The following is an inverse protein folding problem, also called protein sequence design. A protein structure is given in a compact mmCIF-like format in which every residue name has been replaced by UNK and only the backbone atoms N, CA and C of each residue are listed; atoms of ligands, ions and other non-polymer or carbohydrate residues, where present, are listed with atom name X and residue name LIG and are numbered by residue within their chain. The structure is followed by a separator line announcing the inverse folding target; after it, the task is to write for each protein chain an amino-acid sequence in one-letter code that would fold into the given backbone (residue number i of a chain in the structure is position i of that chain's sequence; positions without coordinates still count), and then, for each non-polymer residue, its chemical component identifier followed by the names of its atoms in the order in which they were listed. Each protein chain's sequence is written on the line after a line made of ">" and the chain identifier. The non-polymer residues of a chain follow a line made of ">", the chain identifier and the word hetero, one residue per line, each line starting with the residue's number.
data_IF_308426655205
#
_entry.id   IF_308426655205
#
_cell.length_a   1.000
_cell.length_b   1.000
_cell.length_c   1.000
_cell.angle_alpha   90.00
_cell.angle_beta   90.00
_cell.angle_gamma   90.00
#
_symmetry.space_group_name_H-M   'P 1'
#
loop_
_entity.id
_entity.type
_entity.pdbx_description
1 polymer ?
#
# COMPACT_ATOMS: atom_id res chain seq x y z
N UNK A 1 -3.77 -59.30 52.12
CA UNK A 1 -4.92 -58.48 51.47
C UNK A 1 -4.63 -56.99 51.25
N UNK A 2 -4.85 -55.82 50.07
CA UNK A 2 -4.88 -54.66 50.14
C UNK A 2 -2.84 -54.33 49.48
N UNK A 3 -2.77 -54.56 48.22
CA UNK A 3 -1.48 -54.05 48.11
C UNK A 3 -2.25 -52.83 47.20
N UNK A 4 -1.74 -51.32 47.60
CA UNK A 4 -2.14 -50.35 46.82
C UNK A 4 -1.52 -50.41 45.43
N UNK A 5 -2.00 -49.62 44.84
CA UNK A 5 -2.20 -49.54 42.81
C UNK A 5 -1.91 -47.60 43.01
N UNK A 6 -1.28 -46.66 42.85
CA UNK A 6 -1.28 -45.60 42.50
C UNK A 6 -0.08 -45.91 41.63
N UNK A 7 -1.32 -45.42 39.88
CA UNK A 7 -0.29 -44.81 39.15
C UNK A 7 -0.81 -43.57 38.27
N UNK A 8 -0.24 -42.81 38.09
CA UNK A 8 -0.26 -41.22 37.24
C UNK A 8 -0.42 -42.08 36.12
N UNK A 9 -1.29 -41.13 35.60
CA UNK A 9 -1.75 -41.14 33.63
C UNK A 9 -1.22 -39.25 33.18
N UNK A 10 -0.30 -39.65 33.05
CA UNK A 10 0.69 -38.17 31.95
C UNK A 10 -0.45 -37.36 31.46
N UNK A 11 -1.36 -36.41 31.70
CA UNK A 11 -2.09 -35.28 30.83
C UNK A 11 -1.51 -34.37 29.69
N UNK A 12 -1.18 -34.96 28.56
CA UNK A 12 0.27 -34.53 28.10
C UNK A 12 -0.56 -33.19 26.95
N UNK A 13 -1.01 -31.87 27.89
CA UNK A 13 -1.75 -30.58 27.81
C UNK A 13 -0.33 -30.04 26.83
N UNK A 14 -0.60 -30.49 25.49
CA UNK A 14 0.93 -29.68 24.43
C UNK A 14 -0.29 -28.69 24.20
N UNK A 15 -0.02 -27.60 24.60
CA UNK A 15 0.33 -25.94 24.49
C UNK A 15 0.25 -25.94 22.84
N UNK A 16 -0.44 -25.18 22.39
CA UNK A 16 -0.22 -25.02 21.16
C UNK A 16 0.04 -23.32 20.87
N UNK A 17 0.89 -22.94 21.77
CA UNK A 17 1.29 -21.59 21.64
C UNK A 17 1.25 -20.99 19.90
N UNK A 18 -0.30 -20.89 19.59
CA UNK A 18 -0.51 -19.90 18.22
C UNK A 18 0.25 -18.46 18.87
N UNK A 19 1.59 -18.29 18.12
CA UNK A 19 2.44 -17.43 18.08
C UNK A 19 1.32 -16.33 17.16
N UNK A 20 0.96 -14.86 18.14
CA UNK A 20 0.44 -14.25 17.09
C UNK A 20 1.51 -13.34 16.20
N UNK A 21 0.94 -13.67 14.82
CA UNK A 21 1.27 -13.19 14.05
C UNK A 21 1.36 -11.76 13.60
N UNK A 22 2.58 -11.40 13.99
CA UNK A 22 2.73 -9.78 13.65
C UNK A 22 2.17 -9.14 12.10
N UNK A 23 1.65 -8.30 12.55
CA UNK A 23 1.06 -7.67 11.08
C UNK A 23 2.20 -7.57 10.47
N UNK A 24 3.17 -7.69 9.39
CA UNK A 24 4.03 -7.03 8.55
C UNK A 24 3.62 -6.44 7.21
N UNK A 25 4.14 -5.48 6.96
CA UNK A 25 4.10 -4.47 6.07
C UNK A 25 3.94 -5.06 4.24
N UNK A 26 3.09 -5.74 3.70
CA UNK A 26 3.23 -6.53 2.70
C UNK A 26 3.89 -5.78 1.34
N UNK A 27 4.65 -6.11 0.70
CA UNK A 27 5.05 -5.47 -0.44
C UNK A 27 4.17 -5.04 -1.51
N UNK A 28 3.62 -4.05 -1.95
CA UNK A 28 2.48 -3.75 -3.16
C UNK A 28 2.89 -4.42 -4.65
N UNK A 29 2.92 -5.65 -5.42
CA UNK A 29 3.02 -5.73 -6.52
C UNK A 29 1.83 -5.62 -7.51
N UNK A 30 1.12 -4.89 -7.27
CA UNK A 30 0.37 -4.11 -8.74
C UNK A 30 -0.94 -3.00 -8.11
N UNK A 31 -1.85 -2.41 -8.79
CA UNK A 31 -2.98 -1.89 -8.38
C UNK A 31 -3.11 -0.29 -9.23
N UNK A 32 -3.80 0.82 -8.60
CA UNK A 32 -4.43 2.08 -9.09
C UNK A 32 -4.71 2.66 -8.19
N UNK A 33 -4.25 4.05 -8.57
CA UNK A 33 -4.85 5.18 -8.30
C UNK A 33 -5.24 6.19 -8.83
N UNK A 34 -7.11 6.16 -8.97
CA UNK A 34 -7.94 7.16 -9.16
C UNK A 34 -7.70 8.51 -8.45
N UNK A 35 -7.48 9.56 -9.20
CA UNK A 35 -7.52 10.88 -9.18
C UNK A 35 -8.37 11.72 -9.41
N UNK A 36 -9.70 11.97 -9.24
CA UNK A 36 -10.73 13.29 -9.55
C UNK A 36 -9.84 14.83 -9.32
N UNK A 37 -9.58 15.31 -10.17
CA UNK A 37 -8.87 16.69 -10.22
C UNK A 37 -10.12 17.59 -10.03
N UNK A 38 -10.62 17.77 -8.90
CA UNK A 38 -11.85 18.66 -8.67
C UNK A 38 -11.31 20.05 -9.53
N UNK A 39 -10.16 20.95 -8.79
CA UNK A 39 -9.66 21.86 -9.41
C UNK A 39 -8.81 22.21 -11.10
N UNK A 40 -9.71 21.20 -11.61
CA UNK A 40 -8.85 21.09 -13.31
C UNK A 40 -9.68 22.04 -13.97
N UNK A 41 -10.99 22.74 -13.59
CA UNK A 41 -11.97 23.29 -14.46
C UNK A 41 -11.17 24.57 -14.04
N UNK A 42 -10.88 25.13 -12.97
CA UNK A 42 -10.38 26.17 -12.63
C UNK A 42 -9.04 26.64 -12.83
N UNK A 43 -8.23 25.87 -13.19
CA UNK A 43 -6.92 25.46 -13.45
C UNK A 43 -6.92 25.85 -15.09
N UNK A 44 -7.78 25.15 -15.95
CA UNK A 44 -8.13 25.87 -17.34
C UNK A 44 -8.71 26.96 -17.07
N UNK A 45 -9.46 27.63 -16.61
CA UNK A 45 -10.17 28.77 -16.62
C UNK A 45 -8.64 29.71 -16.18
N UNK A 46 -8.13 29.33 -15.33
CA UNK A 46 -7.02 30.38 -15.32
C UNK A 46 -5.79 29.90 -16.27
N UNK A 47 -5.74 29.46 -17.61
CA UNK A 47 -5.00 29.48 -18.25
C UNK A 47 -3.65 28.30 -18.35
N UNK A 48 -4.45 27.29 -16.99
CA UNK A 48 -3.17 25.97 -16.78
C UNK A 48 -3.47 24.98 -17.87
N UNK A 49 -2.74 24.55 -18.48
CA UNK A 49 -2.96 22.98 -19.28
C UNK A 49 -2.37 22.19 -18.69
N UNK A 50 -3.47 20.87 -18.22
CA UNK A 50 -2.99 19.85 -17.41
C UNK A 50 -2.76 18.48 -18.29
N UNK A 51 -1.78 18.10 -18.39
CA UNK A 51 -1.05 17.33 -18.85
C UNK A 51 -0.90 15.78 -18.61
N UNK A 52 -0.78 14.51 -19.02
CA UNK A 52 -0.27 13.36 -18.63
C UNK A 52 1.48 12.86 -18.67
N UNK A 53 2.18 12.70 -17.93
CA UNK A 53 3.39 12.03 -18.11
C UNK A 53 3.50 10.85 -17.99
N UNK A 54 3.93 10.40 -19.02
CA UNK A 54 4.53 8.31 -18.73
C UNK A 54 3.46 7.62 -18.91
N UNK A 55 3.36 6.90 -17.69
CA UNK A 55 1.93 5.72 -17.60
C UNK A 55 1.03 5.81 -16.85
N UNK A 56 0.63 7.64 -16.64
CA UNK A 56 -0.77 8.07 -16.11
C UNK A 56 -1.78 7.99 -17.46
N UNK A 57 -2.94 7.29 -17.12
CA UNK A 57 -4.19 7.45 -17.93
C UNK A 57 -5.06 8.38 -17.65
N UNK A 58 -5.72 8.75 -18.78
CA UNK A 58 -6.61 9.95 -18.79
C UNK A 58 -8.20 9.72 -19.01
N UNK A 59 -9.04 9.78 -17.94
CA UNK A 59 -10.66 9.73 -18.86
C UNK A 59 -11.33 10.90 -18.42
N UNK A 60 -11.90 11.12 -19.28
CA UNK A 60 -13.13 12.02 -19.23
C UNK A 60 -13.94 11.75 -18.50
N UNK A 61 -14.51 12.01 -17.20
CA UNK A 61 -15.41 11.69 -16.24
C UNK A 61 -16.76 12.37 -16.63
N UNK A 62 -17.68 11.63 -16.53
CA UNK A 62 -19.02 11.62 -17.23
C UNK A 62 -19.68 13.09 -16.77
N UNK A 63 -19.13 13.43 -15.72
CA UNK A 63 -19.81 15.24 -15.07
C UNK A 63 -18.77 16.65 -15.65
N UNK A 64 -17.88 16.15 -16.59
CA UNK A 64 -16.99 16.88 -17.15
C UNK A 64 -15.27 17.48 -16.16
N UNK A 65 -15.44 16.70 -14.88
CA UNK A 65 -14.39 16.54 -14.25
C UNK A 65 -13.49 15.38 -14.72
N UNK A 66 -12.24 15.81 -14.86
CA UNK A 66 -10.89 14.70 -15.26
C UNK A 66 -10.97 13.52 -14.26
N UNK A 67 -10.78 12.24 -14.21
CA UNK A 67 -10.39 11.73 -14.05
C UNK A 67 -9.06 11.15 -14.42
N UNK A 68 -7.97 11.12 -13.66
CA UNK A 68 -6.72 10.18 -13.97
C UNK A 68 -6.29 9.62 -12.71
N UNK A 69 -5.41 8.13 -13.49
CA UNK A 69 -5.58 7.06 -13.12
C UNK A 69 -3.90 6.90 -12.84
N UNK A 70 -3.41 6.39 -11.65
CA UNK A 70 -1.75 6.34 -11.40
C UNK A 70 -1.68 5.11 -11.15
N UNK A 71 -0.76 4.24 -11.90
CA UNK A 71 -0.21 2.33 -11.74
C UNK A 71 0.53 2.48 -10.61
N UNK A 72 0.07 1.62 -9.33
CA UNK A 72 0.78 1.93 -8.26
C UNK A 72 2.48 0.72 -9.05
N UNK A 73 3.26 1.12 -8.78
CA UNK A 73 4.64 0.51 -9.34
C UNK A 73 4.99 -0.58 -8.36
N UNK A 74 4.85 0.02 -6.52
CA UNK A 74 5.54 -0.89 -5.63
C UNK A 74 5.03 0.05 -4.18
N UNK A 75 5.99 -0.03 -3.33
CA UNK A 75 5.85 0.70 -2.15
C UNK A 75 5.49 -0.84 -1.00
N UNK A 76 5.13 -0.47 -0.16
CA UNK A 76 4.88 -1.58 0.91
C UNK A 76 3.55 -1.00 2.13
N UNK A 77 3.11 -1.78 2.49
CA UNK A 77 1.83 -1.52 2.96
C UNK A 77 1.33 -2.43 4.35
N UNK A 78 1.16 -2.38 5.53
CA UNK A 78 0.38 -2.73 6.43
C UNK A 78 -1.30 -3.07 6.07
N UNK A 79 -1.82 -4.61 5.62
CA UNK A 79 -3.15 -4.28 5.57
C UNK A 79 -4.01 -4.36 6.64
N UNK A 80 -3.92 -4.83 8.08
CA UNK A 80 -4.47 -4.23 8.79
C UNK A 80 -4.59 -3.10 9.43
N UNK A 81 -3.42 -1.58 9.18
CA UNK A 81 -3.53 -0.54 9.67
C UNK A 81 -3.76 0.47 8.73
N UNK A 82 -3.07 -0.03 7.18
CA UNK A 82 -3.12 0.92 6.03
C UNK A 82 -1.43 1.63 5.98
N UNK A 83 -1.04 1.71 7.32
CA UNK A 83 0.05 2.22 7.36
C UNK A 83 1.65 1.41 6.34
N UNK A 84 1.96 2.57 5.79
CA UNK A 84 3.16 2.42 4.60
C UNK A 84 3.25 3.43 3.87
N UNK A 85 4.18 2.84 2.13
CA UNK A 85 4.11 4.15 1.40
C UNK A 85 3.82 3.50 -0.12
N UNK A 86 2.97 3.75 -1.02
CA UNK A 86 2.63 3.37 -1.98
C UNK A 86 3.25 4.17 -3.29
N UNK A 87 3.74 3.45 -3.96
CA UNK A 87 4.85 4.26 -5.19
C UNK A 87 3.96 4.21 -6.44
N UNK A 88 3.98 5.01 -6.87
CA UNK A 88 3.93 5.26 -8.85
C UNK A 88 4.45 5.81 -9.54
N UNK A 89 6.37 5.31 -9.63
CA UNK A 89 7.12 5.43 -10.61
C UNK A 89 6.89 5.38 -11.83
N UNK A 90 7.53 6.44 -12.37
CA UNK A 90 7.61 6.62 -14.28
C UNK A 90 5.79 7.13 -14.49
N UNK A 91 5.10 7.30 -13.12
CA UNK A 91 3.71 8.63 -13.93
C UNK A 91 3.95 9.94 -13.32
N UNK A 92 3.32 10.43 -14.22
CA UNK A 92 3.49 12.16 -13.75
C UNK A 92 2.14 13.10 -14.05
N UNK A 93 2.32 14.50 -13.73
CA UNK A 93 1.49 15.30 -14.84
C UNK A 93 1.93 16.78 -15.08
N UNK A 94 1.75 16.79 -15.86
CA UNK A 94 2.48 18.19 -16.61
C UNK A 94 1.51 19.26 -16.38
N UNK A 95 1.79 20.22 -16.03
CA UNK A 95 1.12 21.91 -15.80
C UNK A 95 1.95 22.88 -16.60
N UNK A 96 1.11 23.41 -17.43
CA UNK A 96 1.76 24.26 -18.51
C UNK A 96 1.18 25.49 -18.79
N UNK A 97 1.84 26.60 -18.14
CA UNK A 97 1.40 27.98 -18.49
C UNK A 97 2.40 29.00 -18.91
N UNK A 98 1.21 29.75 -19.90
CA UNK A 98 2.63 31.08 -20.66
C UNK A 98 3.79 30.49 -21.02
N UNK A 99 4.09 29.03 -21.81
CA UNK A 99 5.41 28.46 -21.81
C UNK A 99 5.80 28.49 -20.93
N UNK A 100 5.40 28.05 -19.75
CA UNK A 100 6.67 27.25 -18.40
C UNK A 100 5.74 26.02 -18.15
N UNK A 101 6.03 25.26 -18.28
CA UNK A 101 5.94 23.65 -17.99
C UNK A 101 6.95 23.34 -16.79
N UNK A 102 5.34 23.07 -15.96
CA UNK A 102 6.34 22.52 -14.35
C UNK A 102 5.80 20.89 -14.62
N UNK A 103 6.58 19.85 -14.59
CA UNK A 103 6.66 18.19 -14.57
C UNK A 103 6.47 17.78 -12.81
N UNK A 104 5.28 17.07 -12.43
CA UNK A 104 5.20 16.41 -11.08
C UNK A 104 5.74 14.66 -12.10
N UNK A 105 6.78 13.89 -11.32
CA UNK A 105 6.31 12.90 -11.93
C UNK A 105 6.82 11.50 -10.40
N UNK A 106 6.97 10.90 -10.48
CA UNK A 106 7.57 9.47 -9.30
C UNK A 106 6.57 9.81 -8.28
N UNK A 107 5.75 9.94 -8.03
CA UNK A 107 4.80 9.46 -6.80
C UNK A 107 4.96 9.14 -5.76
N UNK A 108 5.19 9.57 -4.40
CA UNK A 108 4.72 8.44 -3.73
C UNK A 108 3.87 8.93 -2.18
N UNK A 109 3.01 8.36 -1.94
CA UNK A 109 2.21 8.36 -1.24
C UNK A 109 2.63 8.02 0.25
N UNK A 110 2.81 8.90 0.86
CA UNK A 110 2.82 8.47 2.93
C UNK A 110 1.66 7.90 3.62
N UNK A 111 1.30 7.11 3.91
CA UNK A 111 0.00 6.89 4.47
C UNK A 111 0.13 6.72 6.27
N UNK A 112 1.28 7.18 6.39
CA UNK A 112 1.89 6.84 7.56
C UNK A 112 1.76 8.57 8.40
N UNK A 113 2.83 9.53 7.39
CA UNK A 113 2.62 10.89 7.20
C UNK A 113 1.99 11.66 7.20
N UNK A 114 0.65 11.03 5.95
CA UNK A 114 -0.67 11.80 5.58
C UNK A 114 0.06 12.86 4.66
N UNK A 115 1.04 12.63 3.42
CA UNK A 115 1.92 13.60 2.51
C UNK A 115 1.75 12.62 1.22
N UNK A 116 1.81 13.15 0.19
CA UNK A 116 2.01 12.73 -1.50
C UNK A 116 2.95 13.63 -1.37
N UNK A 117 4.59 13.01 -1.90
CA UNK A 117 5.96 13.69 -2.46
C UNK A 117 5.89 12.83 -3.46
N UNK A 118 6.87 13.81 -4.53
CA UNK A 118 7.39 13.13 -5.77
C UNK A 118 8.51 14.34 -6.15
N UNK A 119 8.55 14.01 -7.40
CA UNK A 119 10.13 14.65 -8.06
C UNK A 119 8.74 16.17 -8.96
N UNK A 120 9.55 17.29 -9.11
CA UNK A 120 9.17 17.90 -9.59
C UNK A 120 10.12 18.63 -10.51
N UNK A 121 9.96 18.62 -11.96
CA UNK A 121 10.70 19.36 -13.20
C UNK A 121 10.61 20.74 -13.15
N UNK A 122 11.58 21.58 -13.47
CA UNK A 122 11.19 23.07 -13.79
C UNK A 122 11.90 23.31 -15.25
N UNK A 123 12.18 23.27 -16.06
CA UNK A 123 13.06 23.71 -16.81
C UNK A 123 14.20 22.34 -17.29
N UNK A 124 14.87 23.11 -16.69
CA UNK A 124 16.88 22.21 -16.10
C UNK A 124 16.83 21.80 -14.89
N UNK A 125 15.95 22.07 -14.48
CA UNK A 125 16.01 22.33 -12.38
C UNK A 125 14.87 21.12 -12.03
N UNK A 126 15.50 19.79 -11.24
CA UNK A 126 14.86 18.52 -11.08
C UNK A 126 14.91 18.63 -9.39
N UNK A 127 13.50 18.83 -8.48
CA UNK A 127 13.91 18.42 -7.23
C UNK A 127 13.41 17.17 -6.66
N UNK A 128 13.65 16.60 -5.96
CA UNK A 128 13.04 15.47 -5.57
C UNK A 128 12.95 15.06 -4.15
N UNK A 129 11.58 14.27 -4.16
CA UNK A 129 11.04 13.98 -3.22
C UNK A 129 10.44 15.67 -2.13
N UNK A 130 10.07 16.50 -2.79
CA UNK A 130 9.09 17.52 -2.61
C UNK A 130 7.89 16.80 -1.93
N UNK A 131 7.61 17.61 -1.09
CA UNK A 131 6.38 17.61 -0.36
C UNK A 131 5.31 18.37 -1.12
N UNK A 132 4.25 17.58 -2.21
CA UNK A 132 3.65 18.12 -3.17
C UNK A 132 1.76 18.60 -2.54
N UNK A 133 1.47 17.07 -2.03
CA UNK A 133 0.29 17.44 -1.46
C UNK A 133 -0.03 16.91 0.29
N UNK A 134 -0.61 16.97 0.86
CA UNK A 134 -1.14 16.89 2.59
C UNK A 134 -2.71 15.68 2.05
N UNK A 135 -2.55 14.92 2.49
CA UNK A 135 -3.05 13.93 2.76
C UNK A 135 -4.47 13.98 3.43
N UNK A 136 -5.68 14.23 3.30
CA UNK A 136 -6.84 13.69 4.66
C UNK A 136 -7.24 12.44 4.53
N UNK A 137 -6.88 11.27 5.05
CA UNK A 137 -6.70 10.08 5.05
C UNK A 137 -7.85 9.39 6.53
N UNK A 138 -8.77 9.74 5.83
CA UNK A 138 -9.82 9.06 7.07
C UNK A 138 -10.00 7.65 7.75
N UNK A 139 -9.72 6.85 6.92
CA UNK A 139 -9.28 5.50 6.74
C UNK A 139 -8.97 4.96 6.10
N UNK A 140 -9.39 3.83 5.22
CA UNK A 140 -8.57 2.93 4.47
C UNK A 140 -8.19 3.93 3.14
N UNK A 141 -7.09 3.55 2.29
CA UNK A 141 -6.88 4.29 1.17
C UNK A 141 -7.39 4.30 0.25
N UNK A 142 -8.48 3.00 0.20
CA UNK A 142 -9.49 2.74 -1.12
C UNK A 142 -10.97 3.51 -0.75
N UNK A 143 -10.56 4.38 0.32
CA UNK A 143 -11.95 5.44 0.20
C UNK A 143 -11.07 6.53 -0.56
N UNK A 144 -11.89 7.37 -0.75
CA UNK A 144 -11.75 8.55 -1.52
C UNK A 144 -11.61 10.18 -0.38
N UNK A 145 -10.15 10.29 -0.67
CA UNK A 145 -9.16 11.14 0.51
C UNK A 145 -9.08 12.61 -0.54
N UNK A 146 -9.10 13.65 0.86
CA UNK A 146 -8.70 15.09 0.03
C UNK A 146 -7.24 14.93 -0.28
N UNK A 147 -6.95 15.79 -1.58
CA UNK A 147 -5.63 16.21 -1.77
C UNK A 147 -5.08 18.12 -1.52
N UNK A 148 -4.69 18.06 -0.58
CA UNK A 148 -4.75 19.60 -0.26
C UNK A 148 -2.90 20.03 -0.67
N UNK A 149 -2.71 21.14 -1.55
CA UNK A 149 -1.50 21.45 -1.56
C UNK A 149 -0.79 21.95 -0.72
N UNK A 150 0.18 21.44 -0.52
CA UNK A 150 1.36 21.71 0.61
C UNK A 150 1.54 23.56 0.43
N UNK A 151 2.02 23.86 1.22
CA UNK A 151 2.54 25.67 1.09
C UNK A 151 3.92 25.67 0.37
N UNK A 152 4.94 24.67 0.74
CA UNK A 152 5.67 25.03 -0.31
C UNK A 152 5.27 24.56 -1.82
N UNK A 153 4.48 23.96 -1.83
CA UNK A 153 4.38 23.07 -3.40
C UNK A 153 3.53 24.14 -4.29
N UNK A 154 2.77 24.47 -3.60
CA UNK A 154 1.54 25.96 -3.39
C UNK A 154 2.31 27.17 -4.06
N UNK A 155 3.41 27.88 -2.97
CA UNK A 155 4.58 28.69 -3.40
C UNK A 155 4.71 28.36 -4.73
N UNK A 156 5.96 27.46 -4.82
CA UNK A 156 6.57 26.94 -5.77
C UNK A 156 5.83 27.12 -7.44
N UNK A 157 4.72 26.77 -7.21
CA UNK A 157 3.94 26.66 -8.62
C UNK A 157 3.30 28.12 -8.48
N UNK A 158 2.70 28.61 -7.60
CA UNK A 158 2.07 30.44 -8.00
C UNK A 158 3.67 31.32 -8.41
N UNK A 159 4.82 30.55 -7.89
CA UNK A 159 6.05 31.55 -8.66
C UNK A 159 6.51 30.97 -9.88
N UNK A 160 6.17 29.52 -10.42
CA UNK A 160 6.68 29.25 -11.50
C UNK A 160 5.64 29.78 -12.73
N UNK A 161 4.16 29.73 -12.51
CA UNK A 161 2.96 29.66 -13.32
C UNK A 161 2.30 30.85 -13.50
N UNK A 162 2.97 31.55 -12.18
CA UNK A 162 2.25 33.19 -11.85
C UNK A 162 0.75 33.37 -11.27
N UNK A 163 0.02 32.24 -10.49
CA UNK A 163 -0.85 31.79 -10.51
C UNK A 163 -1.39 32.68 -8.73
N UNK A 164 -2.81 32.54 -8.40
CA UNK A 164 -2.46 33.37 -7.29
C UNK A 164 -2.32 32.15 -6.28
N UNK A 165 -2.29 32.46 -4.78
CA UNK A 165 -1.66 31.87 -3.76
C UNK A 165 -2.87 30.29 -4.02
N UNK A 166 -1.94 28.91 -3.88
CA UNK A 166 -2.77 28.19 -4.19
C UNK A 166 -2.58 27.11 -2.91
N UNK A 167 -2.32 28.33 -1.62
CA UNK A 167 -1.85 26.84 0.14
C UNK A 167 -3.31 26.42 0.52
N UNK A 168 -3.04 25.53 0.81
CA UNK A 168 -4.13 24.62 1.18
C UNK A 168 -5.24 24.28 0.42
N UNK A 169 -5.42 25.01 -0.89
CA UNK A 169 -6.01 24.49 -2.37
C UNK A 169 -6.73 22.93 -2.46
N UNK A 170 -7.53 22.72 -2.20
CA UNK A 170 -8.23 21.22 -2.57
C UNK A 170 -7.77 21.00 -3.79
N UNK A 171 -6.99 20.38 -4.58
CA UNK A 171 -6.87 20.00 -6.18
C UNK A 171 -7.79 19.15 -6.38
N UNK A 172 -7.98 18.28 -5.35
CA UNK A 172 -9.24 16.67 -5.72
C UNK A 172 -9.56 16.14 -4.81
N UNK A 173 -10.00 14.96 -5.11
CA UNK A 173 -10.28 13.51 -4.07
C UNK A 173 -9.41 12.33 -4.60
N UNK A 174 -8.58 11.60 -4.25
CA UNK A 174 -8.00 10.52 -4.77
C UNK A 174 -8.42 8.99 -3.89
N UNK A 175 -8.14 7.82 -4.56
CA UNK A 175 -8.57 6.78 -4.36
C UNK A 175 -7.73 5.50 -4.64
N UNK A 176 -7.14 5.23 -3.98
CA UNK A 176 -5.97 3.69 -3.60
C UNK A 176 -6.42 2.21 -3.74
N UNK A 177 -6.01 1.48 -4.84
CA UNK A 177 -6.65 0.01 -4.54
C UNK A 177 -5.01 -0.66 -4.78
N UNK A 178 -3.95 -0.75 -3.67
CA UNK A 178 -2.65 -1.25 -3.94
C UNK A 178 -3.41 -2.79 -3.62
N UNK A 179 -2.80 -3.77 -4.31
CA UNK A 179 -2.29 -5.06 -4.82
C UNK A 179 -1.65 -5.84 -4.24
N UNK A 180 -1.47 -6.65 -3.11
CA UNK A 180 -0.05 -6.61 -2.15
C UNK A 180 0.10 -8.14 -2.16
N UNK A 181 1.29 -9.19 -2.62
CA UNK A 181 1.97 -9.98 -2.35
C UNK A 181 0.92 -11.09 -1.25
N UNK A 182 0.79 -12.42 -1.69
CA UNK A 182 0.06 -12.96 -1.21
C UNK A 182 1.38 -13.35 -0.06
N UNK A 183 1.16 -13.40 0.91
CA UNK A 183 2.46 -14.03 1.61
C UNK A 183 1.92 -15.58 2.33
N UNK A 184 2.17 -16.83 2.09
CA UNK A 184 1.43 -18.13 3.03
C UNK A 184 1.60 -17.68 4.59
N UNK A 185 0.69 -17.53 5.27
CA UNK A 185 0.78 -17.48 6.60
C UNK A 185 1.84 -18.38 7.57
N UNK A 186 2.67 -18.09 8.57
CA UNK A 186 3.32 -19.01 9.02
C UNK A 186 2.58 -20.23 10.41
N UNK A 187 1.45 -19.82 10.20
CA UNK A 187 0.70 -21.02 10.70
C UNK A 187 0.28 -21.82 9.60
N UNK A 188 0.41 -21.64 8.18
CA UNK A 188 0.10 -22.85 7.16
C UNK A 188 1.22 -23.83 7.30
N UNK A 189 2.66 -23.01 7.53
CA UNK A 189 3.60 -23.61 7.50
C UNK A 189 4.41 -24.30 9.12
N UNK A 190 3.55 -23.77 9.90
CA UNK A 190 3.41 -24.39 11.21
C UNK A 190 2.56 -25.73 11.32
N UNK A 191 1.46 -25.49 10.83
CA UNK A 191 0.20 -26.78 10.60
C UNK A 191 0.87 -27.56 9.42
N UNK A 192 1.63 -27.33 8.30
CA UNK A 192 2.15 -28.24 7.83
C UNK A 192 3.46 -29.06 8.02
N UNK A 193 4.62 -28.90 8.94
CA UNK A 193 5.41 -29.10 9.33
C UNK A 193 4.66 -30.07 10.31
N UNK A 194 3.33 -29.15 11.18
CA UNK A 194 2.93 -30.36 12.29
C UNK A 194 2.13 -31.63 11.57
N UNK A 195 1.24 -31.17 10.94
CA UNK A 195 0.74 -32.57 10.35
C UNK A 195 1.97 -33.79 9.54
N UNK A 196 2.82 -33.14 9.15
CA UNK A 196 4.02 -34.43 8.61
C UNK A 196 4.75 -34.59 9.93
N UNK A 197 4.92 -33.81 10.97
CA UNK A 197 5.28 -34.62 12.48
C UNK A 197 4.28 -35.52 12.36
N UNK A 198 3.32 -35.55 12.56
CA UNK A 198 2.43 -36.28 13.54
C UNK A 198 2.16 -37.78 12.18
N UNK A 199 2.58 -37.66 11.31
CA UNK A 199 2.51 -38.89 9.96
C UNK A 199 3.82 -39.21 10.66
N UNK A 200 4.37 -38.54 10.68
CA UNK A 200 5.89 -39.65 10.91
C UNK A 200 5.97 -40.05 12.33
N UNK A 201 5.16 -39.78 13.36
CA UNK A 201 5.06 -40.31 14.39
C UNK A 201 4.10 -41.16 14.74
N UNK A 202 2.78 -41.28 13.48
CA UNK A 202 1.83 -42.55 13.57
C UNK A 202 2.24 -43.61 12.41
N UNK A 203 3.32 -43.62 11.37
CA UNK A 203 4.28 -44.14 10.76
C UNK A 203 4.99 -45.32 12.06
N UNK A 204 6.36 -44.44 12.71
CA UNK A 204 6.64 -45.17 13.69
C UNK A 204 6.14 -46.12 14.23
N UNK A 205 4.79 -45.62 14.92
CA UNK A 205 4.06 -46.69 16.00
C UNK A 205 3.65 -47.90 15.17
N UNK A 206 3.37 -47.61 14.04
CA UNK A 206 3.00 -48.77 12.73
C UNK A 206 4.03 -49.99 12.50
N UNK A 207 5.12 -49.33 12.19
CA UNK A 207 6.04 -50.63 12.14
C UNK A 207 6.81 -50.92 13.30
N UNK A 208 6.65 -50.25 14.98
CA UNK A 208 7.16 -50.99 16.07
C UNK A 208 5.83 -51.63 16.50
N UNK A 209 4.42 -51.92 15.93
CA UNK A 209 3.50 -52.36 16.56
C UNK A 209 3.59 -53.88 15.41
N UNK A 210 4.75 -54.16 14.46
CA UNK A 210 4.61 -54.89 13.43
C UNK A 210 5.65 -55.60 13.56
N UNK A 211 6.68 -55.16 14.72
CA UNK A 211 8.19 -55.86 14.62
C UNK A 211 8.08 -56.41 16.10
N UNK A 212 7.00 -56.38 16.69
CA UNK A 212 6.86 -57.43 17.39
C UNK A 212 6.98 -58.85 17.33
N UNK A 213 7.61 -59.91 17.86
CA UNK A 213 7.98 -60.98 16.98
C UNK A 213 7.01 -62.08 17.33
N UNK A 214 6.45 -62.65 16.46
CA UNK A 214 5.34 -64.19 16.59
C UNK A 214 6.22 -64.59 17.79
N UNK A 215 5.54 -64.68 18.51
CA UNK A 215 5.49 -65.76 20.23
C UNK A 215 5.45 -67.65 19.58
N UNK A 216 6.93 -68.00 19.10
CA UNK A 216 6.66 -69.62 19.04
C UNK A 216 6.69 -70.14 20.27
#
# INVERSE_FOLDING_TARGET
>A
MKSSLVLAGVALAAGLAAGTAQAQALPIVDGFTSVRLDAAPTLTGAGVTVGLLGSALFSPGSNGIPLVYFPVTGGAIDTATFAGSIEHAGSGLSLTRAGTTVNLSDFVIDTVGGQLTGQVNIGATTLSNVSLFSIGLTGSPAAPFSLSLTATAAGALTSALGLPDLTGVQVGSASTLPITAAVPEPATYAAMLGGLGLLGLVTRRRAKANAAPALA
#
